data_IF_115911691015
#
_entry.id   IF_115911691015
#
_cell.length_a   1.000
_cell.length_b   1.000
_cell.length_c   1.000
_cell.angle_alpha   90.00
_cell.angle_beta   90.00
_cell.angle_gamma   90.00
#
_symmetry.space_group_name_H-M   'P 1'
#
loop_
_entity.id
_entity.type
_entity.pdbx_description
1 polymer ?
#
# COMPACT_ATOMS: atom_id res chain seq x y z
N UNK A 1 -2.70 -0.29 -10.38
CA UNK A 1 -2.09 -1.24 -8.93
C UNK A 1 -3.00 0.58 -8.37
N UNK A 2 -2.87 1.29 -8.49
CA UNK A 2 -3.06 2.87 -8.02
C UNK A 2 -4.87 2.64 -7.65
N UNK A 3 -5.74 2.06 -8.10
CA UNK A 3 -7.39 2.19 -7.58
C UNK A 3 -7.28 1.10 -6.07
N UNK A 4 -6.30 0.24 -6.28
CA UNK A 4 -6.61 -0.78 -5.12
C UNK A 4 -7.12 -0.49 -3.69
N UNK A 5 -5.97 0.69 -3.74
CA UNK A 5 -6.11 1.18 -1.96
C UNK A 5 -6.97 2.41 -2.07
N UNK A 6 -7.39 2.99 -3.02
CA UNK A 6 -8.23 3.89 -3.13
C UNK A 6 -10.09 3.22 -1.90
N UNK A 7 -10.46 2.41 -1.95
CA UNK A 7 -11.76 1.50 -1.53
C UNK A 7 -10.98 1.48 -0.03
N UNK A 8 -9.65 2.06 0.51
CA UNK A 8 -9.56 1.45 1.85
C UNK A 8 -9.27 2.39 2.56
N UNK A 9 -10.33 2.45 3.54
CA UNK A 9 -11.06 3.55 4.60
C UNK A 9 -9.54 3.51 5.92
N UNK A 10 -8.56 4.47 5.63
CA UNK A 10 -7.33 4.50 6.38
C UNK A 10 -6.35 4.88 5.57
N UNK A 11 -6.44 4.99 4.31
CA UNK A 11 -4.96 5.26 3.87
C UNK A 11 -5.28 6.87 3.26
N UNK A 12 -4.66 7.48 3.52
CA UNK A 12 -4.29 9.04 3.40
C UNK A 12 -3.50 9.17 1.78
N UNK A 13 -2.57 8.85 1.48
CA UNK A 13 -1.66 8.42 0.50
C UNK A 13 -1.34 7.12 -0.24
N UNK A 14 -1.21 7.05 -1.46
CA UNK A 14 -0.37 6.06 -1.99
C UNK A 14 0.29 7.04 -3.13
N UNK A 15 1.46 5.80 -3.60
CA UNK A 15 2.39 6.50 -4.66
C UNK A 15 2.98 5.50 -4.99
N UNK A 16 2.59 4.69 -6.48
CA UNK A 16 3.58 3.74 -7.32
C UNK A 16 4.49 4.38 -8.26
N UNK A 17 5.95 3.78 -8.30
CA UNK A 17 6.84 4.01 -8.84
C UNK A 17 7.12 3.03 -9.55
N UNK A 18 7.51 3.18 -11.02
CA UNK A 18 6.64 2.04 -11.86
C UNK A 18 8.51 1.77 -12.11
N UNK A 19 9.23 2.59 -12.14
CA UNK A 19 10.61 2.55 -12.74
C UNK A 19 11.31 1.79 -11.27
N UNK A 20 11.04 2.06 -10.46
CA UNK A 20 11.88 1.51 -8.90
C UNK A 20 10.75 0.04 -8.70
N UNK A 21 9.32 -0.27 -8.99
CA UNK A 21 8.83 -1.01 -8.43
C UNK A 21 8.37 -0.88 -7.25
N UNK A 22 8.72 0.41 -6.53
CA UNK A 22 8.53 0.54 -4.99
C UNK A 22 7.48 1.14 -4.91
N UNK A 23 6.28 0.78 -3.77
CA UNK A 23 4.82 0.99 -3.85
C UNK A 23 5.25 1.66 -1.99
N UNK A 24 4.58 2.72 -1.80
CA UNK A 24 4.74 3.83 -0.75
C UNK A 24 3.12 4.25 -0.12
N UNK A 25 2.48 3.78 0.74
CA UNK A 25 1.01 3.63 1.20
C UNK A 25 2.13 4.59 2.58
N UNK A 26 0.74 5.74 2.68
CA UNK A 26 0.75 6.39 3.44
C UNK A 26 -0.93 6.45 4.65
N UNK A 27 -0.91 5.60 5.47
CA UNK A 27 -2.41 5.17 6.40
C UNK A 27 -2.13 4.55 7.66
N UNK A 28 -3.61 5.18 8.35
CA UNK A 28 -3.66 5.71 9.54
C UNK A 28 -3.03 3.50 10.66
N UNK A 29 -2.44 3.45 11.00
CA UNK A 29 -2.42 2.56 11.95
C UNK A 29 -2.97 1.61 12.57
N UNK A 30 -4.12 2.95 13.26
CA UNK A 30 -5.04 2.53 14.22
C UNK A 30 -6.35 2.29 13.68
N UNK A 31 -6.43 2.65 12.10
CA UNK A 31 -7.62 2.46 11.05
C UNK A 31 -7.11 1.34 10.64
N UNK A 32 -6.00 1.08 10.19
CA UNK A 32 -5.76 0.18 9.09
C UNK A 32 -4.75 -0.56 9.31
N UNK A 33 -4.37 -2.28 9.05
CA UNK A 33 -3.20 -2.90 9.35
C UNK A 33 -2.32 -3.28 8.43
N UNK A 34 -1.12 -3.46 7.89
CA UNK A 34 -0.29 -3.00 7.21
C UNK A 34 -0.80 -4.75 6.30
N UNK A 35 -1.53 -5.76 6.98
CA UNK A 35 -1.82 -7.52 5.79
C UNK A 35 -2.89 -6.53 5.02
N UNK A 36 -4.07 -5.71 5.19
CA UNK A 36 -5.14 -5.14 4.87
C UNK A 36 -4.27 -4.59 3.57
N UNK A 37 -3.78 -3.84 3.57
CA UNK A 37 -3.11 -2.86 2.83
C UNK A 37 -2.15 -4.00 1.60
N UNK A 38 -1.58 -4.70 2.26
CA UNK A 38 -0.51 -6.30 1.73
C UNK A 38 -1.76 -6.63 0.70
N UNK A 39 -2.76 -7.78 1.19
CA UNK A 39 -3.31 -7.82 0.67
C UNK A 39 -4.58 -7.68 -0.15
N UNK A 40 -4.53 -6.21 0.20
CA UNK A 40 -5.36 -5.06 -1.13
C UNK A 40 -4.43 -5.06 -2.63
N UNK A 41 -3.30 -4.84 -2.21
CA UNK A 41 -1.96 -4.68 -3.28
C UNK A 41 -1.78 -5.78 -3.86
N UNK A 42 -1.48 -6.84 -3.34
CA UNK A 42 -1.31 -8.66 -3.95
C UNK A 42 -2.52 -8.53 -5.00
N UNK A 43 -4.12 -8.74 -4.73
CA UNK A 43 -5.14 -8.73 -4.82
C UNK A 43 -5.35 -7.45 -5.90
N UNK A 44 -4.58 -6.33 -6.78
CA UNK A 44 -4.67 -5.83 -7.33
C UNK A 44 -4.57 -5.81 -8.65
N UNK A 45 -3.02 -6.46 -8.28
CA UNK A 45 -1.84 -7.27 -9.39
C UNK A 45 -2.00 -8.68 -9.63
N UNK A 46 -2.76 -9.76 -10.29
CA UNK A 46 -1.83 -11.22 -10.28
C UNK A 46 -0.54 -11.17 -10.56
N UNK A 47 0.37 -11.75 -9.30
CA UNK A 47 1.75 -11.65 -9.52
C UNK A 47 3.08 -10.56 -9.24
N UNK A 48 1.89 -9.51 -8.36
CA UNK A 48 2.80 -8.53 -7.55
C UNK A 48 2.78 -9.48 -6.17
N UNK A 49 3.98 -9.73 -5.77
CA UNK A 49 4.15 -9.51 -4.25
C UNK A 49 4.98 -8.82 -3.97
N UNK A 50 4.62 -8.26 -2.40
CA UNK A 50 5.19 -7.28 -1.84
C UNK A 50 6.34 -7.76 -1.42
N UNK A 51 7.72 -7.29 -1.74
CA UNK A 51 8.91 -8.14 -1.39
C UNK A 51 9.37 -6.91 -0.03
N UNK A 52 9.63 -5.60 -0.30
CA UNK A 52 10.11 -4.68 0.58
C UNK A 52 8.90 -3.94 1.32
N UNK A 53 8.70 -3.71 2.29
CA UNK A 53 8.06 -2.66 3.10
C UNK A 53 8.71 -1.93 3.98
N UNK A 54 8.61 -0.63 3.59
CA UNK A 54 9.28 0.74 4.47
C UNK A 54 8.31 1.34 4.98
N UNK A 55 7.66 1.15 6.49
CA UNK A 55 6.54 1.60 7.00
C UNK A 55 7.32 3.85 7.24
N UNK A 56 6.66 4.43 6.60
CA UNK A 56 6.94 5.93 6.93
C UNK A 56 6.24 6.60 8.29
N UNK A 57 6.44 6.85 8.96
CA UNK A 57 5.64 7.31 10.28
C UNK A 57 5.62 8.70 10.12
N UNK A 58 4.78 9.61 9.77
CA UNK A 58 4.70 11.06 9.58
C UNK A 58 4.98 11.33 11.24
N UNK A 59 5.79 12.64 11.67
CA UNK A 59 6.30 13.13 12.81
C UNK A 59 5.18 13.75 13.68
#
# INVERSE_FOLDING_TARGET
>A
MGKALDGLKGVSKHTFDNKTWIFTVTYNKGKLKRDEIMHAVEAAEEGFKVKNWKQVQPE
#
